data_IF_222616938894
#
_entry.id   IF_222616938894
#
_cell.length_a   1.000
_cell.length_b   1.000
_cell.length_c   1.000
_cell.angle_alpha   90.00
_cell.angle_beta   90.00
_cell.angle_gamma   90.00
#
_symmetry.space_group_name_H-M   'P 1'
#
loop_
_entity.id
_entity.type
_entity.pdbx_description
1 polymer ?
#
# COMPACT_ATOMS: atom_id res chain seq x y z
N UNK A 1 4.30 -39.90 -12.34
CA UNK A 1 5.33 -38.97 -11.15
C UNK A 1 5.68 -38.07 -11.80
N UNK A 2 4.69 -36.77 -12.18
CA UNK A 2 5.17 -35.82 -12.53
C UNK A 2 5.78 -34.49 -11.91
N UNK A 3 7.63 -34.66 -12.56
CA UNK A 3 8.25 -33.66 -11.51
C UNK A 3 7.72 -32.34 -11.79
N UNK A 4 7.29 -31.74 -11.22
CA UNK A 4 6.96 -30.18 -11.19
C UNK A 4 8.20 -29.63 -11.47
N UNK A 5 7.96 -28.47 -11.97
CA UNK A 5 9.37 -27.38 -12.62
C UNK A 5 9.77 -26.90 -11.53
N UNK A 6 11.06 -26.10 -11.42
CA UNK A 6 11.48 -25.67 -10.25
C UNK A 6 10.39 -24.27 -9.95
N UNK A 7 10.18 -23.70 -11.31
CA UNK A 7 9.13 -22.67 -11.12
C UNK A 7 8.10 -22.76 -10.58
N UNK A 8 6.88 -24.07 -10.46
CA UNK A 8 5.98 -24.73 -10.07
C UNK A 8 5.75 -24.38 -8.52
N UNK A 9 6.84 -25.19 -8.39
CA UNK A 9 7.33 -25.27 -7.18
C UNK A 9 7.40 -24.25 -5.93
N UNK A 10 8.50 -23.00 -6.56
CA UNK A 10 8.48 -21.91 -6.11
C UNK A 10 7.33 -21.16 -5.85
N UNK A 11 6.51 -21.09 -6.94
CA UNK A 11 4.88 -20.24 -6.60
C UNK A 11 4.20 -20.87 -5.65
N UNK A 12 4.19 -22.33 -5.75
CA UNK A 12 3.16 -23.39 -4.93
C UNK A 12 3.74 -22.74 -3.29
N UNK A 13 4.63 -22.58 -3.10
CA UNK A 13 5.37 -22.48 -1.71
C UNK A 13 4.77 -20.88 -0.81
N UNK A 14 4.99 -20.35 -2.05
CA UNK A 14 5.31 -18.68 -2.19
C UNK A 14 3.47 -18.14 -1.93
N UNK A 15 2.54 -18.81 -2.33
CA UNK A 15 1.16 -19.29 -2.58
C UNK A 15 0.64 -19.53 -0.80
N UNK A 16 1.41 -20.99 -0.71
CA UNK A 16 0.74 -21.11 0.52
C UNK A 16 1.60 -20.27 1.96
N UNK A 17 2.79 -19.83 1.69
CA UNK A 17 2.70 -18.94 2.74
C UNK A 17 2.27 -17.48 3.11
N UNK A 18 1.66 -16.94 1.88
CA UNK A 18 1.15 -16.00 1.72
C UNK A 18 -0.78 -16.09 2.19
N UNK A 19 -0.74 -17.47 1.98
CA UNK A 19 -2.40 -18.03 2.67
C UNK A 19 -1.83 -17.93 3.76
N UNK A 20 -1.69 -18.58 4.60
CA UNK A 20 -1.29 -19.07 5.95
C UNK A 20 -0.71 -17.86 6.96
N UNK A 21 -0.70 -16.78 6.31
CA UNK A 21 -0.36 -15.15 6.88
C UNK A 21 -1.71 -14.26 6.73
N UNK A 22 -2.39 -14.50 5.83
CA UNK A 22 -3.71 -14.18 5.42
C UNK A 22 -4.48 -13.94 6.61
N UNK A 23 -5.38 -12.64 7.21
CA UNK A 23 -6.21 -12.53 7.98
C UNK A 23 -7.22 -12.63 7.23
N UNK A 24 -8.32 -13.87 7.80
CA UNK A 24 -9.47 -14.42 7.88
C UNK A 24 -10.38 -13.55 8.75
N UNK A 25 -11.89 -13.56 8.60
CA UNK A 25 -12.37 -12.83 10.04
C UNK A 25 -12.67 -13.66 10.84
N UNK A 26 -12.37 -14.94 11.06
CA UNK A 26 -12.47 -15.88 12.13
C UNK A 26 -11.08 -15.90 12.95
N UNK A 27 -10.47 -15.94 11.76
CA UNK A 27 -8.51 -15.68 12.85
C UNK A 27 -8.12 -14.05 13.78
N UNK A 28 -8.62 -12.99 13.31
CA UNK A 28 -8.99 -11.85 13.69
C UNK A 28 -8.74 -11.95 15.59
N UNK A 29 -9.67 -12.23 16.05
CA UNK A 29 -9.77 -12.79 17.46
C UNK A 29 -8.53 -13.34 17.72
N UNK A 30 -8.31 -14.40 17.19
CA UNK A 30 -7.16 -15.07 17.11
C UNK A 30 -5.45 -14.45 17.07
N UNK A 31 -5.25 -14.02 16.34
CA UNK A 31 -4.65 -12.84 16.09
C UNK A 31 -3.90 -11.68 16.92
N UNK A 32 -4.91 -11.09 17.06
CA UNK A 32 -5.13 -9.66 18.56
C UNK A 32 -4.67 -10.65 19.97
N UNK A 33 -4.90 -11.65 20.13
CA UNK A 33 -3.83 -12.03 21.30
C UNK A 33 -2.77 -12.82 21.58
N UNK A 34 -2.70 -12.76 19.80
CA UNK A 34 -0.81 -13.17 19.48
C UNK A 34 -0.08 -11.72 19.82
N UNK A 35 -0.23 -10.88 19.48
CA UNK A 35 0.42 -9.24 19.11
C UNK A 35 0.13 -8.88 20.76
N UNK A 36 -0.69 -9.12 21.84
CA UNK A 36 -0.36 -8.98 22.90
C UNK A 36 1.08 -9.93 23.48
N UNK A 37 1.45 -11.20 23.20
CA UNK A 37 2.39 -11.95 23.71
C UNK A 37 4.06 -11.30 23.17
N UNK A 38 4.03 -10.86 21.90
CA UNK A 38 4.92 -10.47 21.78
C UNK A 38 6.20 -8.89 22.04
N UNK A 39 4.94 -8.53 23.27
CA UNK A 39 5.42 -7.61 23.62
C UNK A 39 6.27 -7.16 24.82
N UNK A 40 6.53 -8.85 25.12
CA UNK A 40 7.39 -8.32 26.40
C UNK A 40 8.56 -9.60 26.57
N UNK A 41 9.53 -9.69 25.31
CA UNK A 41 10.50 -9.78 25.50
C UNK A 41 12.02 -8.58 25.50
N UNK A 42 12.65 -8.63 26.44
CA UNK A 42 13.77 -8.16 26.51
C UNK A 42 14.92 -8.08 25.34
N UNK A 43 14.73 -6.97 24.66
CA UNK A 43 15.93 -6.72 24.12
C UNK A 43 17.68 -7.25 24.67
N UNK A 44 18.14 -7.70 24.59
CA UNK A 44 19.64 -7.91 24.90
C UNK A 44 19.93 -6.37 24.48
N UNK A 45 20.74 -6.14 25.58
CA UNK A 45 21.05 -4.74 26.03
C UNK A 45 22.37 -4.50 25.27
N UNK A 46 22.53 -4.71 23.93
CA UNK A 46 23.44 -3.92 22.88
C UNK A 46 23.47 -3.07 23.29
N UNK A 47 25.28 -2.92 23.60
CA UNK A 47 25.98 -1.43 23.70
C UNK A 47 25.30 -0.17 23.05
N UNK A 48 24.57 0.84 23.56
CA UNK A 48 23.94 1.69 23.08
C UNK A 48 25.11 2.66 22.44
N UNK A 49 25.01 2.92 21.13
CA UNK A 49 26.01 3.76 20.35
C UNK A 49 25.54 5.64 20.73
N UNK A 50 25.78 6.13 20.53
CA UNK A 50 25.10 7.57 20.90
C UNK A 50 25.04 7.80 19.90
N UNK A 51 23.52 7.92 19.35
CA UNK A 51 23.80 8.45 18.29
C UNK A 51 23.67 10.42 18.30
N UNK A 52 24.92 10.79 17.78
CA UNK A 52 24.82 12.47 18.32
C UNK A 52 24.00 13.10 17.85
N UNK A 53 23.42 13.82 18.96
CA UNK A 53 22.58 14.93 19.50
C UNK A 53 21.93 15.47 17.96
N UNK A 54 20.74 15.36 17.12
CA UNK A 54 20.73 16.29 16.03
C UNK A 54 20.87 17.80 16.50
N UNK A 55 21.77 18.28 15.09
CA UNK A 55 22.06 20.07 15.54
C UNK A 55 20.77 20.61 16.18
N UNK A 56 21.01 21.39 17.31
CA UNK A 56 19.88 22.29 17.57
C UNK A 56 19.05 22.97 16.84
N UNK A 57 17.75 22.82 16.58
CA UNK A 57 16.92 23.25 15.66
C UNK A 57 16.53 23.92 14.60
N UNK A 58 17.93 24.22 14.37
CA UNK A 58 18.08 25.48 13.30
C UNK A 58 18.68 24.69 11.96
N UNK A 59 18.97 23.26 12.32
CA UNK A 59 19.31 22.44 10.50
C UNK A 59 18.16 21.59 10.40
N UNK A 60 17.22 21.48 11.00
CA UNK A 60 16.10 20.72 10.76
C UNK A 60 15.53 21.99 9.93
N UNK A 61 15.28 23.32 9.93
CA UNK A 61 14.91 24.02 9.33
C UNK A 61 15.66 24.54 7.89
N UNK A 62 16.83 24.08 7.68
CA UNK A 62 17.49 24.29 6.77
C UNK A 62 17.56 22.91 5.61
N UNK A 63 16.79 22.00 6.42
CA UNK A 63 17.10 20.40 5.44
C UNK A 63 15.85 20.59 4.31
N UNK A 64 15.19 21.81 4.38
CA UNK A 64 14.10 21.75 3.24
C UNK A 64 12.83 21.20 3.56
N UNK A 65 12.00 21.07 2.35
CA UNK A 65 10.88 20.46 1.87
C UNK A 65 10.59 18.99 2.61
N UNK A 66 11.57 18.26 2.25
CA UNK A 66 11.43 17.00 2.57
C UNK A 66 11.50 16.80 4.29
N UNK A 67 12.50 17.05 4.83
CA UNK A 67 12.45 17.34 6.47
C UNK A 67 11.12 17.70 7.15
N UNK A 68 10.38 18.47 6.05
CA UNK A 68 8.69 19.51 7.07
C UNK A 68 7.65 18.01 6.18
N UNK A 69 8.03 17.34 5.25
CA UNK A 69 7.06 16.06 5.02
C UNK A 69 7.52 15.13 5.80
N UNK A 70 8.78 14.36 6.41
CA UNK A 70 8.87 13.82 6.86
C UNK A 70 8.34 13.77 8.57
N UNK A 71 8.65 15.11 8.88
CA UNK A 71 8.07 15.36 10.42
C UNK A 71 6.49 15.71 10.38
N UNK A 72 6.24 15.85 9.34
CA UNK A 72 4.69 15.96 9.30
C UNK A 72 3.83 14.64 9.55
N UNK A 73 4.14 13.91 8.52
CA UNK A 73 3.75 12.11 8.29
C UNK A 73 3.82 11.73 9.91
N UNK A 74 2.59 11.63 9.87
CA UNK A 74 1.95 10.85 11.08
C UNK A 74 0.54 9.93 10.86
N UNK A 75 0.50 8.25 11.34
CA UNK A 75 -0.61 7.69 11.39
C UNK A 75 -2.15 8.34 11.85
N UNK A 76 -2.68 8.27 10.67
CA UNK A 76 -4.23 9.28 11.26
C UNK A 76 -5.42 8.40 11.12
N UNK A 77 -6.04 8.28 12.13
CA UNK A 77 -7.33 7.39 12.02
C UNK A 77 -8.49 8.06 12.27
N UNK A 78 -8.39 9.39 12.35
CA UNK A 78 -10.07 10.15 12.43
C UNK A 78 -9.56 11.30 11.38
N UNK A 79 -10.38 10.88 10.14
CA UNK A 79 -10.39 11.44 9.24
C UNK A 79 -11.93 12.64 9.32
N UNK A 80 -11.59 13.76 8.78
CA UNK A 80 -12.51 14.77 8.02
C UNK A 80 -13.43 13.65 7.61
N UNK A 81 -14.91 14.28 7.88
CA UNK A 81 -16.04 13.68 6.51
C UNK A 81 -16.01 14.48 5.19
N UNK A 82 -15.95 15.51 5.20
CA UNK A 82 -15.74 16.21 4.03
C UNK A 82 -15.09 15.11 3.16
N UNK A 83 -15.74 15.43 1.74
CA UNK A 83 -15.40 14.68 0.39
C UNK A 83 -13.79 14.90 0.18
N UNK A 84 -13.35 13.71 -0.46
CA UNK A 84 -11.77 14.38 -0.77
C UNK A 84 -11.89 14.71 -2.59
N UNK A 85 -11.76 15.38 -3.75
CA UNK A 85 -11.97 15.87 -4.46
C UNK A 85 -11.10 14.67 -5.43
N UNK A 86 -11.62 14.09 -6.55
CA UNK A 86 -10.98 12.84 -7.55
C UNK A 86 -9.66 13.73 -8.25
N UNK A 87 -9.64 14.79 -8.24
CA UNK A 87 -8.67 15.56 -8.68
C UNK A 87 -7.55 15.39 -7.48
N UNK A 88 -7.38 15.37 -6.37
CA UNK A 88 -6.56 14.94 -5.58
C UNK A 88 -6.07 13.77 -5.42
N UNK A 89 -7.21 12.65 -5.63
CA UNK A 89 -6.66 11.38 -5.46
C UNK A 89 -5.42 11.12 -6.45
N UNK A 90 -6.10 11.72 -8.00
CA UNK A 90 -5.36 11.29 -9.13
C UNK A 90 -4.06 12.52 -9.31
N UNK A 91 -3.95 13.25 -8.09
CA UNK A 91 -2.74 13.89 -7.79
C UNK A 91 -1.54 13.16 -7.30
N UNK A 92 -2.32 12.47 -6.09
CA UNK A 92 -1.64 11.35 -5.41
C UNK A 92 -1.14 10.24 -6.30
N UNK A 93 -1.85 9.68 -6.92
CA UNK A 93 -1.45 8.40 -7.97
C UNK A 93 -0.23 9.03 -8.75
N UNK A 94 -0.63 10.24 -9.78
CA UNK A 94 0.46 11.12 -10.42
C UNK A 94 1.96 10.86 -9.69
N UNK A 95 1.80 11.61 -8.62
CA UNK A 95 3.38 11.72 -7.91
C UNK A 95 4.16 10.48 -7.74
N UNK A 96 3.16 9.67 -6.85
CA UNK A 96 3.70 8.22 -6.17
C UNK A 96 4.11 7.25 -6.78
N UNK A 97 2.73 6.94 -7.75
CA UNK A 97 2.87 5.72 -8.71
C UNK A 97 3.42 5.70 -9.83
N UNK A 98 2.36 6.96 -10.35
CA UNK A 98 2.36 7.27 -12.08
C UNK A 98 3.74 6.89 -12.58
N UNK A 99 4.10 6.24 -13.83
CA UNK A 99 5.19 5.76 -14.58
C UNK A 99 5.82 7.44 -15.25
N UNK A 100 7.15 7.71 -15.17
CA UNK A 100 7.86 8.48 -15.55
C UNK A 100 8.49 8.12 -17.11
N UNK A 101 8.45 9.34 -17.73
CA UNK A 101 9.82 9.00 -18.95
C UNK A 101 11.16 9.95 -18.21
N UNK A 102 12.09 9.18 -18.55
CA UNK A 102 13.04 9.96 -18.64
C UNK A 102 13.62 10.74 -19.45
N UNK A 103 14.56 11.71 -19.28
CA UNK A 103 14.84 12.58 -20.59
C UNK A 103 15.91 11.40 -21.34
N UNK A 104 16.55 10.58 -20.97
CA UNK A 104 17.54 9.79 -21.28
C UNK A 104 17.29 8.56 -21.32
N UNK A 105 16.64 7.53 -22.79
CA UNK A 105 15.94 6.11 -22.53
C UNK A 105 17.44 5.68 -22.00
N UNK A 106 18.24 5.90 -22.32
CA UNK A 106 19.18 5.01 -21.84
C UNK A 106 19.28 4.47 -20.83
N UNK A 107 19.24 5.26 -19.71
CA UNK A 107 18.95 4.40 -18.27
C UNK A 107 18.01 4.07 -17.99
N UNK A 108 17.23 3.35 -19.05
CA UNK A 108 15.87 2.40 -18.30
C UNK A 108 16.20 1.05 -18.95
N UNK A 109 15.85 0.46 -17.59
CA UNK A 109 15.66 -1.34 -18.00
C UNK A 109 14.14 -0.87 -18.19
N UNK A 110 13.40 -1.20 -19.24
CA UNK A 110 12.07 -1.30 -19.52
C UNK A 110 11.46 0.15 -19.96
N UNK A 111 12.07 1.51 -19.94
CA UNK A 111 11.13 2.56 -20.18
C UNK A 111 10.67 3.77 -19.61
N UNK A 112 10.69 2.98 -18.44
CA UNK A 112 9.66 3.62 -17.31
C UNK A 112 10.19 3.70 -15.96
N UNK A 113 9.99 4.49 -15.20
CA UNK A 113 10.51 4.65 -13.81
C UNK A 113 9.97 4.93 -12.91
N UNK A 114 9.08 4.85 -11.85
CA UNK A 114 8.27 4.54 -10.76
C UNK A 114 8.66 5.64 -9.96
N UNK A 115 7.96 6.08 -8.94
CA UNK A 115 8.75 7.52 -7.82
C UNK A 115 9.22 6.47 -6.71
N UNK A 116 9.42 4.98 -6.79
CA UNK A 116 9.69 4.16 -5.59
C UNK A 116 10.33 3.08 -6.29
N UNK A 117 11.58 2.30 -5.70
CA UNK A 117 12.51 1.53 -6.56
C UNK A 117 11.48 0.06 -6.41
N UNK A 118 12.01 -0.57 -7.30
CA UNK A 118 11.59 -2.08 -7.59
C UNK A 118 12.87 -2.79 -7.86
N UNK A 119 13.04 -3.98 -7.42
CA UNK A 119 13.78 -5.14 -7.84
C UNK A 119 14.00 -5.02 -8.99
N UNK A 120 15.44 -4.89 -10.20
CA UNK A 120 14.97 -4.71 -11.55
C UNK A 120 13.81 -4.24 -12.44
N UNK A 121 13.40 -3.24 -11.65
CA UNK A 121 12.48 -2.28 -12.45
C UNK A 121 11.18 -3.09 -12.80
N UNK A 122 10.59 -4.36 -12.26
CA UNK A 122 9.86 -5.04 -12.53
C UNK A 122 8.47 -4.57 -12.10
N UNK A 123 8.28 -4.22 -11.08
CA UNK A 123 7.07 -2.97 -10.81
C UNK A 123 6.07 -4.33 -10.26
N UNK A 124 6.60 -5.35 -9.60
CA UNK A 124 5.05 -6.59 -9.71
C UNK A 124 4.48 -5.61 -8.57
N UNK A 125 3.84 -4.55 -7.89
CA UNK A 125 3.14 -4.07 -7.09
C UNK A 125 2.21 -3.09 -7.66
N UNK A 126 0.68 -3.39 -8.00
CA UNK A 126 -0.32 -2.82 -8.63
C UNK A 126 -1.05 -1.88 -7.35
N UNK A 127 -1.86 -1.32 -7.70
CA UNK A 127 -2.52 0.12 -7.21
C UNK A 127 -3.85 -0.42 -7.24
N UNK A 128 -4.89 -0.10 -6.42
CA UNK A 128 -6.51 -0.06 -6.22
C UNK A 128 -6.87 0.56 -5.82
N UNK A 129 -7.88 1.54 -5.58
CA UNK A 129 -8.62 2.30 -5.10
C UNK A 129 -10.38 1.93 -4.56
N UNK A 130 -10.56 2.27 -3.44
CA UNK A 130 -11.56 1.83 -2.77
C UNK A 130 -12.47 2.97 -2.28
N UNK A 131 -13.41 3.83 -2.95
CA UNK A 131 -13.63 5.10 -2.41
C UNK A 131 -15.04 4.75 -2.13
N UNK A 132 -14.83 5.81 -1.01
CA UNK A 132 -15.74 5.64 -0.04
C UNK A 132 -16.37 7.07 -0.08
N UNK A 133 -15.63 7.81 0.01
CA UNK A 133 -15.96 9.44 0.39
C UNK A 133 -15.54 10.38 -0.70
N UNK A 134 -15.05 10.36 -2.23
CA UNK A 134 -14.81 10.83 -3.13
C UNK A 134 -15.36 11.91 -4.12
N UNK A 135 -14.75 13.15 -3.87
CA UNK A 135 -16.34 14.15 -4.65
C UNK A 135 -15.51 14.03 -6.34
N UNK A 136 -16.91 14.07 -7.11
CA UNK A 136 -16.46 14.20 -8.76
C UNK A 136 -16.78 12.75 -9.03
N UNK A 137 -17.07 11.84 -8.36
CA UNK A 137 -16.81 10.39 -8.90
C UNK A 137 -18.30 9.92 -8.40
N UNK A 138 -19.03 8.79 -9.32
CA UNK A 138 -20.30 8.10 -8.38
C UNK A 138 -19.66 6.83 -7.23
N UNK A 139 -20.07 7.45 -5.83
CA UNK A 139 -19.44 6.62 -4.87
C UNK A 139 -20.60 5.69 -4.34
N UNK A 140 -20.37 4.31 -3.34
CA UNK A 140 -18.62 4.36 -3.24
C UNK A 140 -18.14 3.16 -4.55
N UNK A 141 -16.78 3.45 -5.14
CA UNK A 141 -16.29 2.72 -6.17
C UNK A 141 -15.64 1.94 -5.61
N UNK A 142 -15.07 1.08 -6.59
CA UNK A 142 -13.20 0.78 -6.94
C UNK A 142 -13.06 0.56 -8.01
N UNK A 143 -11.39 0.96 -7.91
CA UNK A 143 -10.86 1.38 -9.38
C UNK A 143 -9.59 0.98 -9.22
N UNK A 144 -8.82 0.58 -10.57
CA UNK A 144 -7.56 0.34 -10.77
C UNK A 144 -6.84 1.67 -11.54
N UNK A 145 -5.13 1.77 -10.73
CA UNK A 145 -4.81 2.37 -11.06
C UNK A 145 -3.75 1.94 -12.06
N UNK A 146 -3.71 2.32 -13.01
CA UNK A 146 -3.34 2.23 -14.57
C UNK A 146 -1.47 2.69 -14.40
N UNK A 147 -0.65 2.52 -14.02
CA UNK A 147 0.45 3.67 -13.99
C UNK A 147 1.34 3.53 -15.53
N UNK A 148 1.05 2.67 -16.11
CA UNK A 148 1.53 2.38 -17.63
C UNK A 148 0.65 3.56 -18.48
N UNK A 149 -0.99 3.55 -18.27
CA UNK A 149 -1.68 4.60 -19.48
C UNK A 149 -1.86 5.74 -18.42
N UNK A 150 -1.15 5.90 -17.33
CA UNK A 150 -1.26 7.27 -16.61
C UNK A 150 -2.84 7.58 -16.37
N UNK A 151 -3.52 6.64 -16.16
CA UNK A 151 -5.05 6.45 -15.92
C UNK A 151 -5.28 6.06 -14.75
N UNK A 152 -6.62 6.35 -14.06
CA UNK A 152 -7.73 5.60 -12.64
C UNK A 152 -8.84 4.59 -13.94
N UNK A 153 -9.08 3.47 -14.08
CA UNK A 153 -9.98 2.81 -14.57
C UNK A 153 -10.56 2.75 -13.32
N UNK A 154 -11.97 2.71 -14.02
CA UNK A 154 -12.77 2.09 -13.03
C UNK A 154 -13.31 0.36 -12.92
N UNK A 155 -12.91 0.15 -12.23
CA UNK A 155 -13.52 -1.87 -11.84
C UNK A 155 -15.36 -2.02 -11.65
N UNK A 156 -15.61 -1.34 -10.59
CA UNK A 156 -16.98 -1.47 -9.93
C UNK A 156 -17.15 0.01 -9.72
N UNK A 157 -18.07 0.88 -10.57
CA UNK A 157 -18.93 1.96 -10.10
C UNK A 157 -20.40 1.62 -9.18
N UNK A 158 -20.72 2.66 -8.28
CA UNK A 158 -21.63 2.23 -7.62
C UNK A 158 -21.94 0.54 -6.53
N UNK A 159 -20.47 0.24 -6.59
CA UNK A 159 -20.16 -0.70 -5.17
C UNK A 159 -21.03 -0.64 -3.83
N UNK A 160 -21.40 -2.06 -3.36
CA UNK A 160 -21.84 -2.03 -2.66
C UNK A 160 -21.10 -0.96 -0.97
N UNK A 161 -21.21 -0.07 -0.15
CA UNK A 161 -20.65 0.38 0.77
C UNK A 161 -20.06 -0.35 1.90
N UNK A 162 -21.22 -1.32 2.24
CA UNK A 162 -21.42 -1.93 3.57
C UNK A 162 -20.48 -3.22 3.32
N UNK A 163 -20.43 -3.93 1.92
CA UNK A 163 -19.73 -4.81 1.52
C UNK A 163 -18.25 -4.29 1.67
N UNK A 164 -17.97 -3.03 0.96
CA UNK A 164 -16.54 -2.31 0.97
C UNK A 164 -15.87 -2.25 2.38
N UNK A 165 -16.51 -1.42 3.24
CA UNK A 165 -16.64 -1.44 4.68
C UNK A 165 -16.46 -2.33 5.39
N UNK A 166 -16.90 -3.74 5.01
CA UNK A 166 -17.01 -4.89 5.83
C UNK A 166 -15.56 -5.78 5.17
N UNK A 167 -15.21 -5.68 3.77
CA UNK A 167 -13.95 -6.17 3.11
C UNK A 167 -12.30 -5.11 3.98
N UNK A 168 -12.44 -4.33 3.97
CA UNK A 168 -11.72 -2.97 4.92
C UNK A 168 -11.51 -3.52 6.40
N UNK A 169 -12.85 -4.00 6.93
CA UNK A 169 -12.69 -4.70 8.80
C UNK A 169 -12.62 -3.70 9.02
N UNK A 170 -13.66 -2.18 8.40
CA UNK A 170 -13.63 -1.04 8.93
C UNK A 170 -14.85 -0.57 10.39
N UNK A 171 -14.15 -0.29 11.27
CA UNK A 171 -15.10 0.22 12.51
C UNK A 171 -16.05 1.38 12.00
N UNK A 172 -16.97 1.60 13.06
CA UNK A 172 -18.52 2.17 12.26
C UNK A 172 -17.72 4.15 12.67
N UNK A 173 -16.55 4.21 13.61
CA UNK A 173 -15.76 5.25 13.72
C UNK A 173 -15.09 5.88 12.58
N UNK A 174 -14.29 4.56 12.19
CA UNK A 174 -13.60 4.59 11.11
C UNK A 174 -13.55 5.43 10.24
N UNK A 175 -13.85 6.60 9.58
CA UNK A 175 -14.41 7.09 8.01
C UNK A 175 -13.72 7.60 7.53
N UNK A 176 -12.71 6.82 6.11
CA UNK A 176 -11.75 7.43 5.33
C UNK A 176 -12.89 8.20 4.37
N UNK A 177 -11.69 8.88 3.49
CA UNK A 177 -12.36 8.89 2.30
C UNK A 177 -12.52 7.84 1.22
N UNK A 178 -11.04 7.51 1.32
CA UNK A 178 -10.71 6.41 0.49
C UNK A 178 -9.53 5.43 0.88
N UNK A 179 -9.59 4.16 0.52
CA UNK A 179 -8.48 3.27 0.54
C UNK A 179 -7.47 2.98 -0.51
N UNK A 180 -6.23 2.82 -0.11
CA UNK A 180 -5.74 2.54 -1.78
C UNK A 180 -5.16 0.98 -1.33
N UNK A 181 -5.45 -0.23 -1.81
CA UNK A 181 -4.81 -1.15 -1.65
C UNK A 181 -4.00 -2.21 -2.24
N UNK A 182 -2.75 -2.33 -2.30
CA UNK A 182 -1.65 -2.76 -2.67
C UNK A 182 -1.61 -4.50 -3.18
N UNK A 183 -1.87 -5.10 -4.22
CA UNK A 183 -1.32 -6.15 -4.57
C UNK A 183 -0.40 -6.45 -5.40
N UNK A 184 0.17 -7.80 -5.01
CA UNK A 184 1.48 -8.20 -5.94
C UNK A 184 0.83 -9.36 -6.92
N UNK A 185 1.57 -9.18 -7.69
CA UNK A 185 1.85 -9.78 -9.31
C UNK A 185 2.51 -10.85 -8.94
N UNK A 186 2.37 -12.26 -8.35
CA UNK A 186 3.41 -13.05 -8.05
C UNK A 186 4.31 -13.71 -9.41
N UNK A 187 2.84 -13.64 -10.43
CA UNK A 187 3.86 -14.67 -11.31
C UNK A 187 5.00 -13.63 -12.06
N UNK A 188 4.91 -11.94 -12.03
CA UNK A 188 5.73 -10.85 -12.70
C UNK A 188 7.13 -10.87 -12.06
N UNK A 189 6.73 -11.14 -10.49
CA UNK A 189 7.71 -11.01 -9.36
C UNK A 189 9.10 -12.58 -9.34
N UNK A 190 8.04 -13.93 -9.38
CA UNK A 190 8.70 -15.20 -9.10
C UNK A 190 9.42 -15.07 -10.75
N UNK A 191 8.63 -14.64 -12.31
CA UNK A 191 9.59 -15.03 -13.21
C UNK A 191 10.56 -15.29 -13.30
N UNK A 192 11.73 -13.60 -12.52
CA UNK A 192 13.00 -13.40 -12.67
C UNK A 192 13.95 -13.50 -11.49
N UNK A 193 13.04 -13.96 -10.69
CA UNK A 193 13.56 -13.75 -8.97
C UNK A 193 13.52 -15.24 -8.41
N UNK A 194 12.67 -16.32 -8.65
CA UNK A 194 11.92 -17.22 -8.39
C UNK A 194 11.27 -17.20 -7.08
N UNK A 195 11.28 -17.81 -5.51
CA UNK A 195 11.29 -17.20 -4.27
C UNK A 195 11.44 -16.16 -4.10
N UNK A 196 12.76 -15.82 -4.43
CA UNK A 196 13.11 -14.06 -4.10
C UNK A 196 12.30 -13.06 -4.44
N UNK A 197 11.47 -13.33 -5.66
CA UNK A 197 10.75 -12.82 -6.18
C UNK A 197 9.12 -12.09 -4.87
N UNK A 198 8.96 -12.90 -4.47
CA UNK A 198 7.66 -12.23 -3.62
C UNK A 198 8.53 -11.19 -2.38
N UNK A 199 9.91 -11.79 -1.74
CA UNK A 199 10.61 -10.50 -0.68
C UNK A 199 10.73 -9.48 -1.33
N UNK A 200 10.54 -9.44 -2.73
CA UNK A 200 11.23 -8.26 -3.11
C UNK A 200 9.89 -7.54 -3.68
N UNK A 201 9.02 -8.15 -4.02
CA UNK A 201 7.43 -7.44 -4.24
C UNK A 201 6.89 -6.63 -2.67
N UNK A 202 7.38 -7.80 -1.61
CA UNK A 202 6.52 -7.24 -0.29
C UNK A 202 7.30 -5.59 0.26
N UNK A 203 8.92 -5.52 -0.46
CA UNK A 203 9.99 -4.73 -0.14
C UNK A 203 9.26 -3.51 -1.08
N UNK A 204 9.11 -3.43 -2.03
CA UNK A 204 8.41 -2.93 -3.08
C UNK A 204 7.27 -2.13 -2.36
N UNK A 205 5.88 -2.70 -2.47
CA UNK A 205 5.08 -2.99 -1.66
C UNK A 205 5.06 -1.42 -0.54
N UNK A 206 6.09 -2.10 0.21
CA UNK A 206 6.26 -1.01 1.74
C UNK A 206 6.93 0.37 1.53
N UNK A 207 8.10 0.48 -0.17
CA UNK A 207 8.48 1.63 -0.67
C UNK A 207 7.90 2.53 -1.28
N UNK A 208 6.42 1.98 -1.80
CA UNK A 208 5.56 2.23 -2.84
C UNK A 208 4.46 2.79 -1.58
N UNK A 209 4.16 2.34 -0.95
CA UNK A 209 3.04 2.69 0.34
C UNK A 209 4.31 3.98 1.18
N UNK A 210 5.43 4.13 1.39
CA UNK A 210 6.14 5.21 2.09
C UNK A 210 5.94 6.38 1.30
N UNK A 211 5.61 6.12 -0.17
CA UNK A 211 5.61 7.26 -1.28
C UNK A 211 4.62 7.50 -0.97
N UNK A 212 3.34 7.08 -1.15
CA UNK A 212 2.08 7.61 -1.15
C UNK A 212 1.50 7.90 0.41
N UNK A 213 2.27 7.20 1.49
CA UNK A 213 1.77 8.36 2.37
C UNK A 213 3.15 10.09 2.76
N UNK A 214 3.77 10.03 2.10
CA UNK A 214 4.54 11.20 2.13
C UNK A 214 4.44 12.19 1.16
N UNK A 215 3.53 11.55 -0.10
CA UNK A 215 2.89 12.43 -1.16
C UNK A 215 1.88 12.66 -0.49
N UNK A 216 0.74 11.94 0.45
CA UNK A 216 -0.38 12.16 1.20
C UNK A 216 -0.27 13.83 1.63
N UNK A 217 0.86 13.86 2.22
CA UNK A 217 1.20 14.78 3.17
C UNK A 217 1.51 15.85 2.70
N UNK A 218 1.75 15.59 1.62
CA UNK A 218 2.04 17.12 0.22
C UNK A 218 0.56 17.83 -0.12
N UNK A 219 -0.59 16.81 -0.22
CA UNK A 219 -1.35 17.16 -0.37
C UNK A 219 -2.76 17.47 0.31
N UNK A 220 -2.14 17.24 1.83
CA UNK A 220 -2.97 17.87 2.86
C UNK A 220 -4.23 16.79 3.21
N UNK A 221 -3.63 15.37 3.10
CA UNK A 221 -4.06 14.03 3.05
C UNK A 221 -3.92 13.70 4.70
N UNK A 222 -4.47 13.09 5.56
CA UNK A 222 -4.23 12.06 6.72
C UNK A 222 -4.14 10.79 6.30
N UNK A 223 -2.88 9.92 6.34
CA UNK A 223 -3.26 8.78 6.02
C UNK A 223 -2.91 7.62 7.11
N UNK A 224 -2.74 6.28 7.19
CA UNK A 224 -2.56 5.15 8.34
C UNK A 224 -2.15 3.73 7.07
N UNK A 225 -1.50 2.80 7.19
CA UNK A 225 -1.29 1.69 7.11
C UNK A 225 -2.56 0.61 7.92
N UNK A 226 -2.87 -0.04 7.34
CA UNK A 226 -4.06 -0.51 7.89
C UNK A 226 -4.04 -1.89 7.62
N UNK A 227 -3.73 -2.70 8.40
CA UNK A 227 -3.94 -4.55 8.34
C UNK A 227 -4.80 -4.97 9.12
N UNK A 228 -5.90 -3.91 8.77
CA UNK A 228 -7.26 -4.70 9.80
C UNK A 228 -8.39 -5.43 8.66
N UNK A 229 -8.07 -4.89 7.28
CA UNK A 229 -8.79 -5.50 6.26
C UNK A 229 -8.77 -7.23 6.22
N UNK A 230 -9.90 -7.96 4.91
CA UNK A 230 -9.78 -9.06 4.65
C UNK A 230 -9.30 -9.67 3.63
N UNK A 231 -8.50 -10.16 3.22
CA UNK A 231 -7.85 -10.14 2.00
C UNK A 231 -8.29 -10.49 0.62
N UNK A 232 -9.17 -12.22 1.24
CA UNK A 232 -10.35 -12.59 0.26
C UNK A 232 -11.41 -11.57 -0.29
N UNK A 233 -12.11 -10.63 0.61
CA UNK A 233 -13.08 -10.05 0.22
C UNK A 233 -12.54 -8.87 -0.54
N UNK A 234 -11.37 -8.41 -0.52
CA UNK A 234 -11.08 -6.69 -1.03
C UNK A 234 -10.65 -7.60 -2.27
N UNK A 235 -9.97 -8.89 -2.41
CA UNK A 235 -9.88 -9.22 -3.76
C UNK A 235 -11.16 -10.09 -4.90
N UNK A 236 -11.71 -10.02 -4.10
CA UNK A 236 -13.68 -10.33 -4.55
C UNK A 236 -14.07 -8.94 -5.28
N UNK A 237 -13.38 -7.90 -4.16
CA UNK A 237 -13.92 -6.39 -4.31
C UNK A 237 -13.65 -5.74 -5.72
N UNK A 238 -12.10 -5.80 -5.53
CA UNK A 238 -11.67 -5.34 -6.97
C UNK A 238 -11.42 -6.33 -7.66
N UNK A 239 -11.86 -7.68 -8.04
CA UNK A 239 -11.98 -9.08 -9.22
C UNK A 239 -11.02 -9.06 -9.29
N UNK A 240 -9.90 -9.73 -8.51
CA UNK A 240 -8.62 -10.14 -8.60
C UNK A 240 -8.76 -11.28 -8.05
N UNK A 241 -9.44 -11.94 -7.09
CA UNK A 241 -9.64 -13.43 -6.76
C UNK A 241 -9.83 -14.08 -8.27
N UNK A 242 -8.96 -15.52 -7.20
CA UNK A 242 -8.73 -16.83 -8.45
C UNK A 242 -7.59 -16.12 -9.62
N UNK A 243 -6.79 -15.17 -9.67
CA UNK A 243 -6.23 -14.32 -10.18
C UNK A 243 -4.17 -14.34 -10.01
N UNK A 244 -3.80 -14.43 -10.28
CA UNK A 244 -1.98 -14.32 -10.06
C UNK A 244 -1.71 -12.82 -8.95
N UNK A 245 -2.94 -11.81 -8.67
CA UNK A 245 -2.50 -11.36 -7.71
C UNK A 245 -3.15 -11.41 -6.79
N UNK A 246 -2.38 -11.15 -5.40
CA UNK A 246 -2.98 -11.18 -4.05
C UNK A 246 -2.45 -9.73 -3.39
N UNK A 247 -3.74 -9.50 -2.67
CA UNK A 247 -3.59 -8.07 -1.79
C UNK A 247 -2.93 -8.78 -0.48
N UNK A 248 -1.69 -7.36 -0.17
CA UNK A 248 -0.97 -7.77 0.58
C UNK A 248 -0.74 -6.18 1.83
N UNK A 249 -1.29 -4.94 0.84
CA UNK A 249 -1.28 -4.25 2.19
C UNK A 249 -2.63 -2.86 1.85
N UNK A 250 -3.21 -2.48 2.67
CA UNK A 250 -4.10 -1.85 2.70
C UNK A 250 -3.69 -0.26 3.51
N UNK A 251 -3.51 1.06 2.72
CA UNK A 251 -3.43 2.05 3.45
C UNK A 251 -5.21 3.05 2.86
N UNK A 252 -5.49 3.56 4.08
CA UNK A 252 -6.38 4.96 4.42
C UNK A 252 -6.15 5.96 4.63
N UNK A 253 -6.90 6.78 3.69
CA UNK A 253 -6.50 7.94 3.42
C UNK A 253 -8.22 8.77 3.59
N UNK A 254 -8.08 10.10 4.02
CA UNK A 254 -8.77 11.27 4.07
C UNK A 254 -8.45 12.86 4.41
N UNK A 255 -9.27 13.56 4.50
CA UNK A 255 -9.00 15.10 4.85
C UNK A 255 -8.84 14.99 6.29
N UNK A 256 -7.81 15.87 7.35
CA UNK A 256 -7.70 16.45 8.29
C UNK A 256 -8.67 16.36 9.23
N UNK A 257 -9.27 16.14 9.88
CA UNK A 257 -10.20 16.40 10.84
C UNK A 257 -9.40 17.95 11.70
N UNK A 258 -10.27 18.83 11.67
CA UNK A 258 -9.54 19.86 12.07
C UNK A 258 -9.09 19.49 13.51
N UNK A 259 -8.01 20.06 13.81
CA UNK A 259 -7.39 20.16 15.22
C UNK A 259 -7.97 20.60 16.55
#
# INVERSE_FOLDING_TARGET
MVIATPDQTATEFIEFTHEATRLYRENRIAWGRRVAFFNNNSRARSRLVDVPKPYAGDAIFAAGLLSRILLRRKSTRNFSQSPVPISIVGDLFRQAVMARKLPDPSELINGRRRSYSSAGAIYAVEHYIIGLNVDGVPNPFTAYCSPQNRKIIMVEPNADRNELRKALGLEQSVLPAFAVVQTIDLERSTRKYQERGYRFALIEAGLACQTLCLVGVTLDLGSVIWGGHFDHLIEQGLRVLGTHETAVNTILFGGHSTW
#
